data_IF_556006636990
#
_entry.id   IF_556006636990
#
_cell.length_a   1.000
_cell.length_b   1.000
_cell.length_c   1.000
_cell.angle_alpha   90.00
_cell.angle_beta   90.00
_cell.angle_gamma   90.00
#
_symmetry.space_group_name_H-M   'P 1'
#
loop_
_entity.id
_entity.type
_entity.pdbx_description
1 polymer ?
#
# COMPACT_ATOMS: atom_id res chain seq x y z
N UNK A 1 -18.86 3.11 8.62
CA UNK A 1 -17.29 4.00 8.05
C UNK A 1 -16.61 3.17 8.29
N UNK A 2 -15.40 3.53 7.52
CA UNK A 2 -14.07 2.97 8.00
C UNK A 2 -13.09 3.76 8.49
N UNK A 3 -12.10 3.34 9.42
CA UNK A 3 -11.76 4.52 10.62
C UNK A 3 -10.20 3.69 9.69
N UNK A 4 -9.11 4.59 9.22
CA UNK A 4 -7.60 4.27 9.18
C UNK A 4 -7.06 5.02 9.91
N UNK A 5 -5.97 4.49 10.32
CA UNK A 5 -4.84 4.77 11.23
C UNK A 5 -3.83 5.72 10.24
N UNK A 6 -3.09 6.40 10.70
CA UNK A 6 -2.39 7.01 10.34
C UNK A 6 -0.83 6.83 9.41
N UNK A 7 -0.88 5.53 9.66
CA UNK A 7 0.22 4.43 9.42
C UNK A 7 -0.53 3.81 8.23
N UNK A 8 -1.79 3.46 7.92
CA UNK A 8 -2.24 3.29 7.01
C UNK A 8 -2.91 3.31 5.64
N UNK A 9 -2.94 5.32 5.87
CA UNK A 9 -2.93 6.45 5.37
C UNK A 9 -1.51 6.65 4.27
N UNK A 10 -0.57 6.58 5.55
CA UNK A 10 0.56 6.56 4.83
C UNK A 10 1.07 5.38 4.03
N UNK A 11 0.74 4.48 3.81
CA UNK A 11 1.14 3.26 3.36
C UNK A 11 0.37 3.66 2.07
N UNK A 12 -1.33 3.84 2.15
CA UNK A 12 -2.19 4.12 0.93
C UNK A 12 -1.94 5.23 0.18
N UNK A 13 -1.07 6.28 0.89
CA UNK A 13 -0.48 7.53 -0.44
C UNK A 13 0.56 7.29 -1.19
N UNK A 14 1.47 6.64 -0.48
CA UNK A 14 2.49 6.10 -1.28
C UNK A 14 2.53 5.08 -2.70
N UNK A 15 1.25 4.47 -2.08
CA UNK A 15 1.27 3.47 -3.25
C UNK A 15 0.51 4.23 -4.10
N UNK A 16 -0.28 5.40 -3.77
CA UNK A 16 -0.89 6.29 -5.07
C UNK A 16 -0.13 6.79 -5.35
N UNK A 17 1.10 7.49 -4.90
CA UNK A 17 2.32 8.43 -5.37
C UNK A 17 2.97 7.44 -6.49
N UNK A 18 2.88 6.04 -6.08
CA UNK A 18 4.12 5.05 -6.91
C UNK A 18 3.15 5.22 -8.44
N UNK A 19 4.26 5.37 -9.36
CA UNK A 19 4.37 5.15 -10.85
C UNK A 19 3.36 3.82 -10.86
N UNK A 20 2.62 3.94 -11.58
CA UNK A 20 1.57 3.18 -12.53
C UNK A 20 0.08 2.88 -10.92
N UNK A 21 0.32 3.89 -9.81
CA UNK A 21 -0.25 3.38 -8.86
C UNK A 21 -0.10 2.38 -8.36
N UNK A 22 1.08 1.19 -8.42
CA UNK A 22 1.74 0.34 -7.62
C UNK A 22 2.84 0.39 -7.15
N UNK A 23 3.14 -0.86 -6.01
CA UNK A 23 4.78 -0.63 -5.30
C UNK A 23 4.88 -1.45 -5.02
N UNK A 24 6.14 -2.31 -4.24
CA UNK A 24 6.15 -3.44 -3.71
C UNK A 24 6.29 -3.33 -1.88
N UNK A 25 6.09 -4.10 -1.09
CA UNK A 25 6.16 -3.79 0.26
C UNK A 25 7.46 -3.22 0.79
N UNK A 26 8.49 -3.37 0.14
CA UNK A 26 10.08 -3.36 -0.12
C UNK A 26 9.99 -1.77 -0.53
N UNK A 27 9.34 -1.50 -1.59
CA UNK A 27 9.59 0.17 -2.06
C UNK A 27 8.90 0.83 -0.98
N UNK A 28 7.83 0.26 -0.32
CA UNK A 28 6.69 1.04 0.56
C UNK A 28 7.74 1.14 1.64
N UNK A 29 8.07 0.36 2.24
CA UNK A 29 8.53 0.45 3.24
C UNK A 29 9.95 1.71 3.42
N UNK A 30 10.75 1.86 2.15
CA UNK A 30 11.82 2.32 1.81
C UNK A 30 11.25 3.78 2.04
N UNK A 31 10.29 4.37 1.10
CA UNK A 31 9.73 5.40 0.99
C UNK A 31 9.26 5.92 2.35
N UNK A 32 8.79 5.46 3.26
CA UNK A 32 8.10 5.47 4.31
C UNK A 32 9.26 5.86 5.41
N UNK A 33 10.05 5.30 5.30
CA UNK A 33 11.45 5.57 6.01
C UNK A 33 12.17 6.76 5.37
N UNK A 34 12.13 7.00 4.64
CA UNK A 34 12.72 8.27 4.08
C UNK A 34 11.59 9.69 4.38
N UNK A 35 10.58 9.80 4.43
CA UNK A 35 9.53 10.54 4.56
C UNK A 35 9.51 10.50 6.77
N UNK A 36 10.36 9.66 7.12
CA UNK A 36 11.17 10.12 8.61
C UNK A 36 9.73 8.52 9.61
N UNK A 37 9.23 7.93 8.99
CA UNK A 37 8.43 7.23 9.34
C UNK A 37 9.35 5.41 9.72
N UNK A 38 9.39 5.01 10.79
CA UNK A 38 10.14 3.99 11.46
C UNK A 38 9.53 2.99 11.05
N UNK A 39 9.27 2.15 10.29
CA UNK A 39 8.44 1.16 10.05
C UNK A 39 9.06 -0.17 9.60
N UNK A 40 8.69 -1.16 9.90
CA UNK A 40 9.37 -2.18 9.46
C UNK A 40 8.84 -3.36 8.29
N UNK A 41 9.49 -4.15 7.69
CA UNK A 41 8.59 -4.56 6.56
C UNK A 41 7.37 -5.65 6.98
N UNK A 42 7.48 -6.10 8.22
CA UNK A 42 6.43 -7.09 8.46
C UNK A 42 5.38 -6.06 8.83
N UNK A 43 5.88 -4.42 9.40
CA UNK A 43 4.34 -3.65 9.80
C UNK A 43 3.29 -3.44 8.65
N UNK A 44 4.50 -3.24 7.40
CA UNK A 44 3.81 -2.67 5.95
C UNK A 44 3.03 -3.99 5.32
N UNK A 45 3.58 -5.20 5.64
CA UNK A 45 2.49 -6.07 4.78
C UNK A 45 1.41 -6.39 5.93
N UNK A 46 1.39 -5.83 7.14
CA UNK A 46 0.37 -5.90 7.71
C UNK A 46 -1.03 -4.58 7.58
N UNK A 47 -0.16 -3.34 7.16
CA UNK A 47 -1.22 -2.77 6.69
C UNK A 47 -1.70 -2.50 5.25
N UNK A 48 -0.61 -3.89 4.58
CA UNK A 48 -1.37 -3.66 3.14
C UNK A 48 -2.68 -4.54 3.22
N UNK A 49 -2.57 -5.72 4.12
CA UNK A 49 -3.64 -6.54 3.81
C UNK A 49 -4.76 -6.22 4.85
N UNK A 50 -4.84 -5.19 5.70
CA UNK A 50 -5.95 -4.51 5.98
C UNK A 50 -6.50 -3.63 5.08
N UNK A 51 -5.50 -3.09 3.95
CA UNK A 51 -5.81 -2.33 3.12
C UNK A 51 -6.61 -2.97 1.87
N UNK A 52 -5.95 -4.41 1.48
CA UNK A 52 -6.71 -5.27 0.71
C UNK A 52 -7.73 -5.55 0.79
N UNK A 53 -8.33 -5.70 2.29
CA UNK A 53 -9.24 -6.20 2.80
C UNK A 53 -10.64 -5.22 3.00
N UNK A 54 -10.12 -4.26 2.61
CA UNK A 54 -11.02 -3.04 2.46
C UNK A 54 -11.30 -2.80 1.48
N UNK A 55 -10.42 -3.68 0.33
CA UNK A 55 -10.76 -3.12 -0.96
C UNK A 55 -9.99 -2.12 -1.44
N UNK A 56 -9.27 -1.47 -0.68
CA UNK A 56 -8.35 -0.51 -1.03
C UNK A 56 -6.96 -0.24 -2.25
N UNK A 57 -6.55 -1.86 -2.15
CA UNK A 57 -5.87 -1.83 -2.71
C UNK A 57 -5.61 -3.54 -3.15
N UNK A 58 -4.98 -4.00 -4.63
CA UNK A 58 -4.84 -5.60 -4.74
C UNK A 58 -3.39 -5.96 -4.85
N UNK A 59 -3.29 -7.19 -4.47
CA UNK A 59 -2.42 -7.84 -4.39
C UNK A 59 -2.40 -8.31 -6.39
N UNK A 60 -1.06 -7.97 -6.48
CA UNK A 60 -0.81 -7.83 -8.32
C UNK A 60 0.59 -8.78 -8.29
N UNK A 61 0.39 -10.44 -8.69
CA UNK A 61 1.76 -11.01 -8.54
C UNK A 61 2.53 -10.68 -9.85
N UNK A 62 3.83 -10.43 -9.94
CA UNK A 62 4.78 -10.65 -11.14
C UNK A 62 5.40 -11.39 -11.32
N UNK A 63 6.16 -11.32 -12.33
CA UNK A 63 7.38 -12.18 -12.87
C UNK A 63 8.43 -12.08 -11.84
N UNK A 64 8.53 -10.63 -11.86
CA UNK A 64 9.31 -9.70 -10.47
C UNK A 64 8.93 -10.46 -8.76
N UNK A 65 7.79 -10.33 -8.79
CA UNK A 65 7.30 -10.64 -7.53
C UNK A 65 5.76 -10.29 -7.30
N UNK A 66 5.39 -9.99 -6.15
CA UNK A 66 4.10 -9.96 -5.16
C UNK A 66 4.41 -7.89 -5.15
N UNK A 67 3.08 -7.11 -5.88
CA UNK A 67 3.32 -5.66 -5.59
C UNK A 67 1.49 -5.47 -5.19
N UNK A 68 1.34 -4.46 -4.62
CA UNK A 68 0.15 -3.83 -4.43
C UNK A 68 -0.56 -2.36 -5.20
N UNK A 69 -1.20 -2.80 -5.84
CA UNK A 69 -1.77 -1.67 -6.80
C UNK A 69 -3.16 -1.16 -6.26
N UNK A 70 -2.83 0.57 -5.78
CA UNK A 70 -4.04 1.44 -5.75
C UNK A 70 -5.25 0.93 -6.30
N UNK A 71 -6.30 0.80 -6.01
CA UNK A 71 -7.82 0.91 -6.33
C UNK A 71 -8.67 1.83 -6.42
N UNK A 72 -8.35 2.31 -7.92
CA UNK A 72 -9.06 3.71 -7.66
C UNK A 72 -11.02 3.42 -7.14
N UNK A 73 -10.96 3.06 -6.68
CA UNK A 73 -12.96 2.30 -6.10
C UNK A 73 -13.65 2.48 -6.67
N UNK A 74 -13.80 3.50 -7.77
CA UNK A 74 -14.46 3.78 -8.41
C UNK A 74 -14.98 3.46 -9.40
N UNK A 75 -14.61 2.63 -9.52
CA UNK A 75 -15.19 2.38 -10.75
C UNK A 75 -15.71 0.96 -10.59
N UNK A 76 -16.17 1.32 -10.24
CA UNK A 76 -17.02 0.17 -10.52
C UNK A 76 -17.46 -0.33 -10.74
N UNK A 77 -17.27 0.03 -11.11
CA UNK A 77 -17.43 -0.69 -11.92
C UNK A 77 -18.26 -0.37 -11.94
#
# INVERSE_FOLDING_TARGET
MSYMTRQQQAVLQCIEASPDGRATAMELMQRLRQSGQTVGLSTVYRQLERLEGQGLVHKVTTEEGACYRYCDGGEGN
#
